data_IF_794637150267
#
_entry.id   IF_794637150267
#
_cell.length_a   1.000
_cell.length_b   1.000
_cell.length_c   1.000
_cell.angle_alpha   90.00
_cell.angle_beta   90.00
_cell.angle_gamma   90.00
#
_symmetry.space_group_name_H-M   'P 1'
#
loop_
_entity.id
_entity.type
_entity.pdbx_description
1 polymer ?
#
# COMPACT_ATOMS: atom_id res chain seq x y z
N UNK A 1 -25.03 -6.19 4.47
CA UNK A 1 -23.98 -5.06 4.16
C UNK A 1 -22.62 -6.14 3.47
N UNK A 2 -22.82 -6.37 2.14
CA UNK A 2 -21.87 -6.62 1.42
C UNK A 2 -20.82 -6.38 0.58
N UNK A 3 -19.95 -5.73 1.32
CA UNK A 3 -18.87 -4.97 1.01
C UNK A 3 -17.51 -5.64 0.33
N UNK A 4 -18.05 -5.82 -0.89
CA UNK A 4 -16.74 -6.92 -1.21
C UNK A 4 -15.99 -5.58 -2.23
N UNK A 5 -15.44 -4.66 -0.95
CA UNK A 5 -14.29 -3.98 -1.45
C UNK A 5 -13.15 -4.88 -2.20
N UNK A 6 -12.95 -5.17 -3.41
CA UNK A 6 -12.44 -5.73 -3.80
C UNK A 6 -11.24 -5.01 -3.93
N UNK A 7 -9.73 -5.46 -4.02
CA UNK A 7 -8.95 -5.19 -4.70
C UNK A 7 -8.66 -4.79 -5.96
N UNK A 8 -7.89 -3.83 -6.53
CA UNK A 8 -7.64 -2.89 -7.29
C UNK A 8 -6.68 -4.71 -8.72
N UNK A 9 -6.80 -4.62 -9.81
CA UNK A 9 -6.17 -4.99 -10.74
C UNK A 9 -4.63 -5.03 -10.46
N UNK A 10 -3.51 -5.72 -11.11
CA UNK A 10 -2.10 -5.25 -11.43
C UNK A 10 -1.76 -4.59 -12.47
N UNK A 11 -2.64 -4.14 -13.04
CA UNK A 11 -3.09 -3.33 -14.38
C UNK A 11 -3.41 -2.01 -13.87
N UNK A 12 -4.39 -1.79 -13.21
CA UNK A 12 -4.74 -0.61 -12.76
C UNK A 12 -3.74 0.54 -11.81
N UNK A 13 -3.32 -0.29 -10.84
CA UNK A 13 -2.06 -0.28 -10.02
C UNK A 13 -1.34 0.12 -11.31
N UNK A 14 -0.90 0.11 -11.77
CA UNK A 14 0.39 0.53 -12.70
C UNK A 14 0.40 1.74 -13.07
N UNK A 15 -1.17 2.08 -13.55
CA UNK A 15 -1.42 3.25 -14.10
C UNK A 15 -1.49 4.37 -13.33
N UNK A 16 -1.50 4.06 -11.74
CA UNK A 16 -1.72 5.14 -10.40
C UNK A 16 0.03 6.19 -11.01
N UNK A 17 -1.08 7.18 -10.27
CA UNK A 17 0.13 8.21 -9.85
C UNK A 17 0.07 8.39 -7.99
N UNK A 18 1.18 8.95 -7.65
CA UNK A 18 1.28 9.18 -6.49
C UNK A 18 -0.12 9.50 -5.37
N UNK A 19 -0.42 10.26 -6.04
CA UNK A 19 -1.76 10.46 -5.22
C UNK A 19 -2.92 9.55 -5.38
N UNK A 20 -2.97 8.86 -6.50
CA UNK A 20 -3.63 7.57 -6.42
C UNK A 20 -3.76 6.74 -5.68
N UNK A 21 -2.16 6.29 -5.24
CA UNK A 21 -1.95 5.17 -4.27
C UNK A 21 -2.14 5.73 -2.76
N UNK A 22 -1.90 7.18 -2.46
CA UNK A 22 -2.21 7.50 -1.33
C UNK A 22 -3.85 7.96 -1.10
N UNK A 23 -4.79 7.87 -2.30
CA UNK A 23 -6.03 7.40 -1.95
C UNK A 23 -6.76 6.53 -2.01
N UNK A 24 -5.68 5.17 -2.23
CA UNK A 24 -6.01 4.16 -2.45
C UNK A 24 -5.75 3.71 -0.86
N UNK A 25 -4.80 3.82 -0.09
CA UNK A 25 -4.06 3.41 1.38
C UNK A 25 -5.01 4.30 2.28
N UNK A 26 -5.40 5.38 2.03
CA UNK A 26 -6.77 6.19 2.91
C UNK A 26 -7.68 5.22 2.89
N UNK A 27 -8.47 5.33 1.58
CA UNK A 27 -10.02 4.19 1.61
C UNK A 27 -9.58 3.07 2.15
N UNK A 28 -8.60 2.13 1.44
CA UNK A 28 -8.71 0.88 2.21
C UNK A 28 -8.11 0.49 3.73
N UNK A 29 -7.32 1.89 4.50
CA UNK A 29 -6.92 1.53 5.69
C UNK A 29 -8.24 1.69 6.62
N UNK A 30 -9.42 2.23 6.24
CA UNK A 30 -10.77 2.80 6.80
C UNK A 30 -11.56 1.85 6.44
N UNK A 31 -11.47 1.40 5.29
CA UNK A 31 -12.75 -0.15 5.17
C UNK A 31 -11.72 -1.46 5.78
N UNK A 32 -10.50 -1.34 5.61
CA UNK A 32 -10.39 -2.66 6.67
C UNK A 32 -9.34 -3.03 7.43
N UNK A 33 -9.56 -1.76 8.37
CA UNK A 33 -8.69 -1.26 9.40
C UNK A 33 -7.49 -2.06 9.52
N UNK A 34 -6.42 -1.45 8.48
CA UNK A 34 -5.45 -1.76 8.30
C UNK A 34 -4.30 -0.85 9.80
N UNK A 35 -4.94 -0.35 10.08
CA UNK A 35 -4.67 0.23 11.31
C UNK A 35 -3.03 1.33 11.16
N UNK A 36 -3.07 2.03 10.21
CA UNK A 36 -1.87 2.46 9.96
C UNK A 36 -2.18 4.18 10.47
N UNK A 37 -1.40 4.68 10.94
CA UNK A 37 -1.46 5.84 11.15
C UNK A 37 -0.88 7.16 9.87
N UNK A 38 -1.46 8.01 10.38
CA UNK A 38 -1.26 8.99 9.15
C UNK A 38 0.30 9.20 8.74
N UNK A 39 1.01 9.26 9.60
CA UNK A 39 2.26 9.53 9.87
C UNK A 39 3.14 7.96 8.75
N UNK A 40 2.28 7.07 8.88
CA UNK A 40 3.00 5.69 8.22
C UNK A 40 2.77 6.04 6.55
N UNK A 41 1.68 6.45 6.32
CA UNK A 41 0.95 7.07 5.13
C UNK A 41 1.75 7.73 4.39
N UNK A 42 2.01 8.91 5.36
CA UNK A 42 3.00 10.25 4.69
C UNK A 42 4.26 9.88 4.00
N UNK A 43 4.89 8.70 4.97
CA UNK A 43 6.18 8.60 4.48
C UNK A 43 6.49 8.02 2.83
N UNK A 44 4.74 7.18 2.38
CA UNK A 44 4.83 6.68 1.01
C UNK A 44 4.87 8.12 0.02
N UNK A 45 3.46 9.36 0.39
CA UNK A 45 3.25 10.30 0.07
C UNK A 45 4.96 11.20 -0.05
N UNK A 46 5.49 11.49 0.90
CA UNK A 46 6.95 12.31 0.86
C UNK A 46 7.68 11.45 -0.12
N UNK A 47 7.77 10.34 -0.27
CA UNK A 47 8.79 9.42 -1.29
C UNK A 47 8.17 9.25 -2.60
N UNK A 48 6.27 10.23 -2.98
CA UNK A 48 6.68 10.42 -4.22
C UNK A 48 6.25 8.62 -5.03
N UNK A 49 5.27 7.71 -4.37
CA UNK A 49 5.81 6.56 -5.03
C UNK A 49 4.75 6.22 -6.16
N UNK A 50 4.84 5.92 -7.32
CA UNK A 50 3.82 5.87 -8.37
C UNK A 50 3.40 4.54 -8.18
N UNK A 51 2.29 4.08 -8.61
CA UNK A 51 1.49 2.78 -8.65
C UNK A 51 2.77 1.40 -9.46
N UNK A 52 3.21 1.57 -10.01
CA UNK A 52 4.51 0.53 -10.33
C UNK A 52 5.39 0.53 -9.43
N UNK A 53 5.90 1.19 -8.87
CA UNK A 53 6.91 1.49 -7.52
C UNK A 53 6.09 0.83 -6.24
N UNK A 54 4.74 0.91 -6.27
CA UNK A 54 4.06 0.69 -5.00
C UNK A 54 3.67 -0.98 -5.30
N UNK A 55 3.69 -1.58 -6.10
CA UNK A 55 3.31 -2.92 -6.63
C UNK A 55 5.11 -3.70 -6.30
N UNK A 56 6.02 -2.73 -6.24
CA UNK A 56 7.30 -3.52 -5.87
C UNK A 56 7.80 -3.17 -4.77
N UNK A 57 6.89 -2.61 -3.50
CA UNK A 57 7.03 -2.47 -2.39
C UNK A 57 7.05 -3.74 -1.55
N UNK A 58 8.21 -3.88 -0.87
CA UNK A 58 8.61 -5.86 -0.03
C UNK A 58 8.70 -4.96 1.34
N UNK A 59 8.63 -5.71 2.14
CA UNK A 59 8.74 -5.83 3.39
C UNK A 59 10.48 -5.50 3.85
N UNK A 60 11.51 -5.23 3.39
CA UNK A 60 12.66 -5.05 2.86
C UNK A 60 12.65 -4.16 2.44
N UNK A 61 12.19 -3.02 1.67
CA UNK A 61 11.97 -1.63 1.24
C UNK A 61 11.04 -0.79 1.85
N UNK A 62 10.12 -1.26 2.28
CA UNK A 62 9.26 -0.75 3.64
C UNK A 62 10.26 -0.33 5.03
N UNK A 63 11.16 -1.37 5.26
CA UNK A 63 11.95 -1.15 6.51
C UNK A 63 13.57 -0.01 5.80
N UNK A 64 14.23 -0.03 4.95
CA UNK A 64 14.91 0.42 4.50
C UNK A 64 14.83 1.91 4.63
N UNK A 65 15.81 2.98 4.85
CA UNK A 65 16.50 3.72 5.29
C UNK A 65 15.32 5.17 4.63
N UNK A 66 14.81 4.97 3.17
CA UNK A 66 14.43 5.84 2.16
C UNK A 66 13.03 5.95 3.10
N UNK A 67 12.32 5.55 2.93
CA UNK A 67 11.15 4.85 3.94
C UNK A 67 10.81 4.67 5.27
N UNK A 68 11.59 4.21 6.43
CA UNK A 68 11.83 4.13 7.69
C UNK A 68 10.63 3.69 8.29
N UNK A 69 9.69 2.85 7.44
CA UNK A 69 8.05 2.43 8.34
C UNK A 69 8.85 1.30 9.61
N UNK A 70 7.63 1.67 10.81
CA UNK A 70 7.73 0.68 11.59
C UNK A 70 7.22 -0.47 11.21
N UNK A 71 7.57 -1.82 11.66
CA UNK A 71 7.32 -3.60 11.37
C UNK A 71 6.13 -3.54 10.80
N UNK A 72 5.48 -3.28 11.85
CA UNK A 72 4.14 -3.54 11.85
C UNK A 72 3.24 -2.93 10.84
N UNK A 73 3.57 -1.51 10.10
CA UNK A 73 2.67 -1.26 9.40
C UNK A 73 3.30 -1.33 7.65
N UNK A 74 4.85 -1.69 7.94
CA UNK A 74 5.34 -2.29 6.43
C UNK A 74 4.75 -3.39 5.86
N UNK A 75 5.13 -4.32 7.24
CA UNK A 75 4.18 -6.04 7.09
C UNK A 75 2.81 -6.01 6.56
N UNK A 76 1.40 -5.02 6.72
CA UNK A 76 0.61 -5.00 6.38
C UNK A 76 0.62 -4.04 5.12
N UNK A 77 1.17 -3.17 4.73
CA UNK A 77 1.91 -2.64 3.70
C UNK A 77 2.14 -3.86 2.25
N UNK A 78 3.12 -4.67 2.75
CA UNK A 78 3.95 -5.47 1.62
C UNK A 78 2.68 -6.56 1.63
N UNK A 79 2.32 -7.14 2.77
CA UNK A 79 0.61 -7.94 2.57
C UNK A 79 -0.43 -7.32 1.46
N UNK A 80 -0.67 -6.44 1.60
CA UNK A 80 -1.38 -6.01 0.89
C UNK A 80 -0.68 -5.96 -0.53
N UNK A 81 0.31 -5.31 -1.17
CA UNK A 81 0.69 -5.55 -1.89
C UNK A 81 0.73 -7.18 -2.90
N UNK A 82 1.07 -7.71 -2.15
CA UNK A 82 1.31 -9.38 -2.24
C UNK A 82 -0.39 -9.99 -2.38
N UNK A 83 -1.02 -9.40 -2.02
CA UNK A 83 -2.44 -9.63 -2.46
C UNK A 83 -3.28 -9.22 -3.66
N UNK A 84 -2.41 -8.34 -4.01
CA UNK A 84 -3.33 -7.25 -5.18
C UNK A 84 -1.91 -8.13 -6.39
N UNK A 85 -1.08 -8.51 -6.07
CA UNK A 85 -0.49 -9.19 -7.10
C UNK A 85 -1.28 -11.00 -7.25
N UNK A 86 -1.53 -11.00 -6.31
CA UNK A 86 -2.82 -12.51 -6.18
C UNK A 86 -1.44 -14.06 -5.80
N UNK A 87 -0.23 -13.16 -4.92
CA UNK A 87 0.97 -13.95 -4.59
C UNK A 87 0.68 -14.14 -2.94
N UNK A 88 0.03 -14.76 -2.94
CA UNK A 88 -0.90 -15.26 -1.65
C UNK A 88 -2.06 -16.28 -1.48
N UNK A 89 -2.21 -17.20 -2.61
CA UNK A 89 -2.64 -18.41 -2.83
C UNK A 89 -2.32 -19.53 -3.32
#
# INVERSE_FOLDING_TARGET
>A
MSDNTSLPSVQEVNDWSPDKVIAFLKFYNEEKKLYLRDEDIKKIENNWVPGPAFLNLTLEKLLASSLSLPYGPAEVIAELVSKIKGEGQ
#
